data_IF_025503278847
#
_entry.id   IF_025503278847
#
_cell.length_a   1.000
_cell.length_b   1.000
_cell.length_c   1.000
_cell.angle_alpha   90.00
_cell.angle_beta   90.00
_cell.angle_gamma   90.00
#
_symmetry.space_group_name_H-M   'P 1'
#
loop_
_entity.id
_entity.type
_entity.pdbx_description
1 polymer ?
#
# COMPACT_ATOMS: atom_id res chain seq x y z
N UNK A 1 -0.96 6.13 -12.68
CA UNK A 1 -0.57 5.55 -13.22
C UNK A 1 -1.55 5.00 -14.29
N UNK A 2 -1.43 3.81 -14.70
CA UNK A 2 -2.34 3.19 -15.61
C UNK A 2 -2.14 1.99 -15.57
N UNK A 3 -3.24 1.32 -15.01
CA UNK A 3 -2.94 -0.47 -14.68
C UNK A 3 -4.18 -1.07 -15.79
N UNK A 4 -4.00 -1.77 -17.02
CA UNK A 4 -3.88 -2.06 -17.76
C UNK A 4 -4.71 -4.18 -17.32
N UNK A 5 -5.92 -4.11 -17.53
CA UNK A 5 -6.28 -5.51 -17.42
C UNK A 5 -6.20 -5.67 -18.24
N UNK A 6 -6.13 -7.14 -18.67
CA UNK A 6 -5.61 -7.94 -19.92
C UNK A 6 -6.23 -9.16 -19.59
N UNK A 7 -7.11 -9.66 -20.40
CA UNK A 7 -8.14 -11.22 -20.86
C UNK A 7 -8.85 -11.24 -20.71
N UNK A 8 -9.87 -12.13 -21.16
CA UNK A 8 -10.78 -12.87 -21.57
C UNK A 8 -12.10 -12.64 -20.96
N UNK A 9 -11.35 -13.42 -19.21
CA UNK A 9 -12.45 -13.15 -18.01
C UNK A 9 -12.69 -12.03 -18.01
N UNK A 10 -12.03 -10.71 -18.19
CA UNK A 10 -12.84 -9.60 -17.81
C UNK A 10 -13.81 -9.01 -18.37
N UNK A 11 -14.00 -9.30 -19.29
CA UNK A 11 -15.42 -8.80 -20.57
C UNK A 11 -16.50 -9.64 -20.01
N UNK A 12 -16.35 -10.75 -19.64
CA UNK A 12 -17.42 -11.64 -18.95
C UNK A 12 -18.10 -10.93 -17.79
N UNK A 13 -17.18 -10.31 -17.13
CA UNK A 13 -17.61 -9.62 -15.49
C UNK A 13 -18.78 -8.35 -15.68
N UNK A 14 -19.49 -8.02 -14.79
CA UNK A 14 -20.15 -6.94 -14.74
C UNK A 14 -19.50 -6.37 -14.11
N UNK A 15 -19.42 -4.83 -14.79
CA UNK A 15 -18.55 -3.57 -14.10
C UNK A 15 -18.38 -3.94 -12.56
N UNK A 16 -19.26 -4.00 -11.71
CA UNK A 16 -18.95 -3.52 -10.97
C UNK A 16 -18.17 -4.79 -9.42
N UNK A 17 -18.06 -6.10 -10.55
CA UNK A 17 -17.26 -7.09 -10.31
C UNK A 17 -15.51 -6.70 -11.20
N UNK A 18 -15.64 -6.52 -12.12
CA UNK A 18 -14.46 -5.93 -12.62
C UNK A 18 -14.07 -4.65 -11.10
N UNK A 19 -14.66 -4.00 -11.15
CA UNK A 19 -14.24 -2.64 -10.24
C UNK A 19 -14.05 -3.00 -8.58
N UNK A 20 -14.65 -4.19 -8.01
CA UNK A 20 -14.15 -5.00 -7.26
C UNK A 20 -12.94 -5.20 -6.98
N UNK A 21 -12.25 -6.01 -8.64
CA UNK A 21 -11.25 -6.96 -8.49
C UNK A 21 -10.11 -5.55 -8.48
N UNK A 22 -10.63 -4.66 -9.19
CA UNK A 22 -9.76 -3.56 -10.00
C UNK A 22 -9.13 -3.27 -7.97
N UNK A 23 -10.07 -2.75 -7.08
CA UNK A 23 -9.96 -2.35 -5.65
C UNK A 23 -9.13 -3.61 -4.99
N UNK A 24 -9.42 -4.64 -4.94
CA UNK A 24 -8.70 -6.03 -4.36
C UNK A 24 -7.37 -5.78 -5.04
N UNK A 25 -7.05 -5.70 -6.41
CA UNK A 25 -5.80 -5.90 -6.76
C UNK A 25 -4.77 -4.22 -5.93
N UNK A 26 -5.52 -3.21 -6.00
CA UNK A 26 -4.84 -2.20 -5.90
C UNK A 26 -4.18 -1.96 -4.28
N UNK A 27 -5.39 -2.62 -4.02
CA UNK A 27 -5.56 -2.51 -2.05
C UNK A 27 -4.00 -4.11 -1.90
N UNK A 28 -3.86 -5.19 -2.75
CA UNK A 28 -3.21 -5.80 -2.28
C UNK A 28 -1.75 -5.36 -2.46
N UNK A 29 -1.47 -4.58 -3.75
CA UNK A 29 -0.26 -4.02 -4.26
C UNK A 29 0.16 -3.15 -3.08
N UNK A 30 -0.42 -2.27 -2.58
CA UNK A 30 -0.67 -1.18 -1.52
C UNK A 30 -0.31 -2.32 0.07
N UNK A 31 -0.67 -2.59 -0.04
CA UNK A 31 -0.03 -3.89 1.50
C UNK A 31 1.10 -4.41 1.38
N UNK A 32 1.46 -4.87 0.26
CA UNK A 32 2.65 -5.56 -0.38
C UNK A 32 3.88 -4.63 0.04
N UNK A 33 3.64 -3.40 -0.75
CA UNK A 33 4.08 -2.21 0.28
C UNK A 33 4.34 -1.73 1.55
N UNK A 34 2.96 -2.16 2.39
CA UNK A 34 3.58 -1.55 3.55
C UNK A 34 3.80 -2.10 4.30
N UNK A 35 3.57 -4.45 4.00
CA UNK A 35 4.41 -5.32 4.39
C UNK A 35 6.12 -5.25 4.96
N UNK A 36 6.48 -4.92 3.78
CA UNK A 36 7.85 -4.38 3.81
C UNK A 36 9.06 -4.23 5.05
N UNK A 37 8.29 -3.48 5.75
CA UNK A 37 8.71 -3.00 7.19
C UNK A 37 8.82 -4.26 8.47
N UNK A 38 7.37 -4.81 8.21
CA UNK A 38 7.05 -6.08 9.42
C UNK A 38 8.11 -6.75 9.79
N UNK A 39 8.26 -7.70 8.47
CA UNK A 39 9.27 -8.48 8.84
C UNK A 39 10.64 -7.84 9.77
N UNK A 40 11.27 -6.82 9.21
CA UNK A 40 12.08 -6.29 10.32
C UNK A 40 11.88 -5.70 11.69
N UNK A 41 10.79 -5.49 11.82
CA UNK A 41 9.88 -5.01 12.76
C UNK A 41 9.82 -6.53 14.11
N UNK A 42 9.59 -7.56 13.33
CA UNK A 42 9.56 -8.86 13.70
C UNK A 42 10.85 -9.20 14.41
N UNK A 43 11.96 -9.65 13.62
CA UNK A 43 12.98 -10.16 13.54
C UNK A 43 13.76 -8.96 14.75
N UNK A 44 13.56 -7.46 14.55
CA UNK A 44 13.63 -6.76 15.61
C UNK A 44 13.18 -6.92 17.20
N UNK A 45 11.97 -7.12 17.02
CA UNK A 45 11.13 -7.54 18.67
C UNK A 45 11.84 -8.91 18.91
N UNK A 46 12.25 -9.47 18.21
CA UNK A 46 12.78 -11.12 18.46
C UNK A 46 14.30 -11.04 19.70
N UNK A 47 15.10 -10.03 18.65
CA UNK A 47 16.59 -9.37 19.40
C UNK A 47 16.18 -8.77 20.52
N UNK A 48 15.33 -8.06 20.62
CA UNK A 48 14.82 -7.14 21.84
C UNK A 48 14.36 -7.21 22.93
N UNK A 49 13.61 -8.31 22.62
CA UNK A 49 12.39 -8.28 23.64
C UNK A 49 12.34 -9.98 23.88
N UNK A 50 13.27 -11.18 23.73
CA UNK A 50 12.97 -12.47 23.94
C UNK A 50 12.49 -13.20 24.81
N UNK A 51 11.76 -12.09 25.97
CA UNK A 51 11.19 -12.76 26.96
C UNK A 51 9.67 -12.97 26.60
N UNK A 52 9.26 -12.11 25.28
CA UNK A 52 7.58 -11.92 24.83
C UNK A 52 7.66 -13.01 23.81
N UNK A 53 6.05 -13.97 24.27
CA UNK A 53 5.90 -14.78 23.20
C UNK A 53 5.77 -14.15 21.98
N UNK A 54 6.35 -15.33 20.70
CA UNK A 54 6.05 -15.00 19.40
C UNK A 54 4.50 -14.74 18.71
N UNK A 55 3.54 -14.45 19.71
CA UNK A 55 2.31 -14.41 18.92
C UNK A 55 2.30 -12.58 19.31
N UNK A 56 2.87 -12.49 20.77
CA UNK A 56 2.41 -11.00 20.87
C UNK A 56 3.89 -9.70 20.18
N UNK A 57 4.79 -10.26 19.51
CA UNK A 57 5.97 -10.08 18.52
C UNK A 57 5.50 -10.15 17.18
N UNK A 58 4.38 -10.98 16.76
CA UNK A 58 4.14 -10.93 15.84
C UNK A 58 2.60 -10.03 15.91
N UNK A 59 1.78 -9.50 16.66
CA UNK A 59 1.09 -8.98 17.01
C UNK A 59 1.36 -7.28 17.30
N UNK A 60 2.42 -7.49 17.00
CA UNK A 60 3.21 -5.76 17.50
C UNK A 60 3.34 -5.22 16.34
N UNK A 61 4.34 -6.10 15.10
CA UNK A 61 4.91 -6.34 14.30
C UNK A 61 3.59 -6.20 12.72
N UNK A 62 2.72 -6.55 13.07
CA UNK A 62 1.41 -6.97 11.70
C UNK A 62 0.08 -5.89 12.12
N UNK A 63 0.03 -5.57 13.01
CA UNK A 63 -1.41 -4.79 13.75
C UNK A 63 -1.34 -3.69 12.84
N UNK A 64 -0.23 -2.46 12.45
CA UNK A 64 -0.07 -1.61 11.75
C UNK A 64 -0.45 -1.67 10.10
N UNK A 65 0.17 -2.83 10.04
CA UNK A 65 0.09 -2.90 8.42
C UNK A 65 -1.39 -3.71 8.16
N UNK A 66 -1.26 -4.23 8.94
CA UNK A 66 -3.33 -4.98 9.13
C UNK A 66 -4.18 -3.73 9.05
N UNK A 67 -4.47 -3.08 10.09
CA UNK A 67 -4.89 -1.01 10.00
C UNK A 67 -4.86 -0.64 9.41
N UNK A 68 -3.93 -0.50 7.89
CA UNK A 68 -3.69 0.40 7.52
C UNK A 68 -3.77 -0.51 5.76
N UNK A 69 -4.18 -1.66 5.58
CA UNK A 69 -4.71 -2.50 4.70
C UNK A 69 -5.90 -2.29 4.78
N UNK A 70 -7.03 -2.31 5.84
CA UNK A 70 -8.26 -1.96 5.80
C UNK A 70 -8.38 -0.59 5.26
N UNK A 71 -8.26 0.29 6.20
CA UNK A 71 -7.86 1.47 5.84
C UNK A 71 -8.14 1.83 3.87
N UNK A 72 -6.79 1.31 3.30
CA UNK A 72 -6.61 1.55 2.37
C UNK A 72 -7.74 0.46 1.19
N UNK A 73 -8.55 -0.73 2.08
CA UNK A 73 -9.42 -1.36 1.18
C UNK A 73 -10.19 -0.41 1.11
N UNK A 74 -11.24 0.39 2.27
CA UNK A 74 -11.93 1.38 2.60
C UNK A 74 -11.98 2.56 1.46
N UNK A 75 -10.45 3.26 1.32
CA UNK A 75 -10.54 4.05 0.27
C UNK A 75 -10.21 3.57 -1.16
N UNK A 76 -9.81 2.92 -1.40
CA UNK A 76 -9.83 2.16 -2.89
C UNK A 76 -10.95 2.40 -3.69
N UNK A 77 -12.06 2.11 -3.11
CA UNK A 77 -13.19 2.92 -4.67
C UNK A 77 -13.36 4.39 -4.51
N UNK A 78 -12.59 4.92 -3.62
CA UNK A 78 -12.54 6.48 -4.05
C UNK A 78 -11.59 6.75 -5.40
N UNK A 79 -10.73 5.92 -5.85
CA UNK A 79 -9.86 5.95 -6.78
C UNK A 79 -10.02 5.05 -8.11
N UNK A 80 -11.46 4.57 -7.84
CA UNK A 80 -12.03 4.12 -9.35
C UNK A 80 -12.04 5.51 -10.51
N UNK A 81 -11.72 5.27 -11.95
CA UNK A 81 -11.88 6.02 -12.58
C UNK A 81 -13.48 6.47 -12.72
N UNK A 82 -13.89 7.80 -12.73
CA UNK A 82 -15.15 7.43 -13.37
C UNK A 82 -15.49 7.44 -14.61
N UNK A 83 -16.63 6.88 -15.47
CA UNK A 83 -16.78 6.68 -16.57
C UNK A 83 -16.45 7.74 -17.87
N UNK A 84 -16.92 9.07 -17.42
CA UNK A 84 -16.02 9.76 -18.45
C UNK A 84 -14.27 9.86 -18.84
N UNK A 85 -13.77 9.36 -17.74
CA UNK A 85 -12.12 9.03 -17.58
C UNK A 85 -11.40 7.83 -17.94
N UNK A 86 -12.32 6.74 -17.84
CA UNK A 86 -12.30 5.76 -18.37
C UNK A 86 -12.46 5.49 -19.89
N UNK A 87 -13.81 6.50 -20.06
CA UNK A 87 -13.89 6.40 -22.21
C UNK A 87 -12.40 7.22 -22.48
N UNK A 88 -12.18 8.17 -21.53
CA UNK A 88 -11.21 9.05 -22.53
C UNK A 88 -9.45 8.29 -22.09
N UNK A 89 -9.36 7.43 -21.01
CA UNK A 89 -8.45 6.12 -21.35
C UNK A 89 -8.56 5.21 -22.12
N UNK A 90 -9.52 4.62 -22.45
CA UNK A 90 -10.11 3.52 -23.57
C UNK A 90 -9.74 4.49 -24.79
N UNK A 91 -10.28 6.28 -24.82
CA UNK A 91 -10.08 6.63 -26.47
C UNK A 91 -8.25 6.91 -26.50
N UNK A 92 -7.79 7.37 -25.74
CA UNK A 92 -6.15 6.94 -25.96
C UNK A 92 -5.17 5.73 -26.01
N UNK A 93 -5.87 4.47 -25.35
CA UNK A 93 -5.09 3.41 -25.54
C UNK A 93 -5.09 2.62 -26.82
N UNK A 94 -6.56 3.02 -26.84
CA UNK A 94 -7.10 2.80 -29.03
C UNK A 94 -6.13 3.42 -29.72
N UNK A 95 -6.23 5.22 -29.52
CA UNK A 95 -5.56 5.25 -30.18
C UNK A 95 -3.75 4.52 -30.69
N UNK A 96 -3.38 4.81 -29.60
CA UNK A 96 -1.73 4.59 -29.11
C UNK A 96 -1.56 3.15 -29.90
N UNK A 97 -2.81 1.66 -29.19
CA UNK A 97 -2.16 0.98 -29.85
C UNK A 97 -2.84 -0.33 -31.08
N UNK A 98 -4.11 1.04 -31.39
CA UNK A 98 -4.78 0.33 -32.62
C UNK A 98 -5.58 -0.64 -32.09
N UNK A 99 -5.36 -1.29 -31.34
CA UNK A 99 -6.48 -2.28 -30.58
C UNK A 99 -8.09 -2.18 -30.42
N UNK A 100 -9.06 -3.30 -30.81
CA UNK A 100 -10.29 -3.00 -30.52
C UNK A 100 -10.69 -2.43 -29.01
N UNK A 101 -11.69 -2.03 -28.25
CA UNK A 101 -11.93 -1.75 -27.26
C UNK A 101 -12.59 -3.12 -26.32
N UNK A 102 -12.94 -3.79 -27.25
CA UNK A 102 -13.19 -5.28 -26.83
C UNK A 102 -12.08 -6.28 -25.82
N UNK A 103 -10.81 -5.98 -25.89
CA UNK A 103 -9.60 -6.33 -25.62
C UNK A 103 -8.86 -6.58 -24.51
N UNK A 104 -9.43 -4.62 -23.69
CA UNK A 104 -8.73 -4.58 -22.97
C UNK A 104 -10.07 -3.80 -21.95
N UNK A 105 -9.28 -3.65 -20.63
CA UNK A 105 -10.31 -2.75 -19.56
C UNK A 105 -9.06 -1.75 -18.91
N UNK A 106 -9.52 -0.55 -19.01
CA UNK A 106 -8.20 0.39 -18.50
C UNK A 106 -8.80 0.96 -17.10
N UNK A 107 -8.35 0.54 -16.53
CA UNK A 107 -7.98 1.40 -15.05
C UNK A 107 -6.67 2.27 -14.48
N UNK A 108 -6.73 3.46 -14.29
CA UNK A 108 -5.89 4.28 -13.47
C UNK A 108 -6.11 5.20 -13.18
N UNK A 109 -5.25 6.25 -13.14
CA UNK A 109 -5.06 7.41 -12.19
C UNK A 109 -4.84 8.23 -13.27
N UNK A 110 -5.48 9.56 -13.02
CA UNK A 110 -4.44 11.08 -14.04
C UNK A 110 -2.92 11.19 -12.50
N UNK A 111 -2.10 11.76 -13.18
CA UNK A 111 -1.14 11.83 -12.08
C UNK A 111 -1.56 13.46 -11.43
N UNK A 112 -2.15 14.24 -12.17
CA UNK A 112 -2.48 15.82 -11.91
C UNK A 112 -3.88 15.86 -12.26
N UNK A 113 -4.52 15.79 -11.40
CA UNK A 113 -6.26 16.19 -11.68
C UNK A 113 -6.79 17.25 -10.79
N UNK A 114 -7.28 18.10 -11.43
CA UNK A 114 -7.63 19.58 -10.43
C UNK A 114 -9.21 19.14 -10.06
N UNK A 115 -9.67 18.12 -10.77
CA UNK A 115 -11.25 17.83 -10.11
C UNK A 115 -11.67 16.83 -9.69
N UNK A 116 -10.80 15.90 -9.70
CA UNK A 116 -10.81 14.52 -8.89
C UNK A 116 -9.74 13.99 -8.45
N UNK A 117 -9.38 13.08 -7.45
CA UNK A 117 -8.27 12.23 -6.76
C UNK A 117 -7.64 11.97 -7.72
N UNK A 118 -6.53 12.52 -7.36
CA UNK A 118 -5.13 11.94 -8.26
C UNK A 118 -4.12 11.04 -8.02
N UNK A 119 -2.86 10.80 -8.56
CA UNK A 119 -2.20 9.97 -8.23
C UNK A 119 -1.12 10.52 -6.95
N UNK A 120 -0.83 11.98 -6.93
CA UNK A 120 -0.64 13.02 -5.60
C UNK A 120 -1.37 12.89 -4.43
N UNK A 121 -2.51 12.65 -4.66
CA UNK A 121 -4.03 12.72 -3.69
C UNK A 121 -3.65 11.17 -2.99
N UNK A 122 -3.33 10.20 -3.59
CA UNK A 122 -2.98 8.83 -3.01
C UNK A 122 -1.90 9.28 -2.41
N UNK A 123 -0.83 9.71 -3.45
CA UNK A 123 0.61 9.59 -2.67
C UNK A 123 0.58 10.73 -0.95
N UNK A 124 -0.21 11.68 -0.95
CA UNK A 124 0.06 12.30 0.13
C UNK A 124 -1.13 11.68 1.30
N UNK A 125 -2.17 11.27 0.78
CA UNK A 125 -3.44 10.92 1.90
C UNK A 125 -2.99 9.04 3.00
N UNK A 126 -2.57 8.46 1.78
CA UNK A 126 -2.00 7.13 2.37
C UNK A 126 -0.40 6.98 2.10
N UNK A 127 -0.21 6.69 0.94
CA UNK A 127 1.36 6.57 1.11
C UNK A 127 2.04 6.74 1.79
N UNK A 128 2.55 8.32 2.16
CA UNK A 128 3.65 8.81 2.59
C UNK A 128 2.84 8.52 4.43
N UNK A 129 1.97 9.13 4.81
CA UNK A 129 1.82 8.73 6.04
C UNK A 129 2.05 7.04 6.87
N UNK A 130 1.72 6.31 5.91
CA UNK A 130 2.16 4.79 6.30
C UNK A 130 3.53 4.38 6.66
N UNK A 131 4.70 5.21 5.30
CA UNK A 131 5.51 5.42 5.19
C UNK A 131 6.39 6.17 6.22
N UNK A 132 5.92 7.32 6.95
CA UNK A 132 6.50 8.09 8.46
C UNK A 132 6.03 7.35 9.41
N UNK A 133 4.96 7.18 9.33
CA UNK A 133 4.57 5.94 10.75
C UNK A 133 5.83 4.64 10.82
N UNK A 134 5.62 4.04 9.53
CA UNK A 134 6.54 3.00 9.43
C UNK A 134 8.20 3.28 10.45
N UNK A 135 8.61 4.29 9.60
CA UNK A 135 10.13 4.42 9.78
C UNK A 135 10.05 4.95 11.04
N UNK A 136 9.08 6.07 11.79
CA UNK A 136 9.31 6.49 13.16
C UNK A 136 9.22 5.50 13.69
N UNK A 137 8.59 4.36 13.89
CA UNK A 137 8.67 3.28 14.89
C UNK A 137 9.99 2.89 14.66
N UNK A 138 10.35 2.34 13.46
CA UNK A 138 11.94 2.04 13.38
C UNK A 138 12.80 2.78 14.14
N UNK A 139 12.80 3.97 14.11
CA UNK A 139 13.55 4.97 14.62
C UNK A 139 13.68 5.07 16.10
N UNK A 140 12.39 5.29 16.39
CA UNK A 140 12.17 4.93 18.18
C UNK A 140 12.69 3.92 18.66
N UNK A 141 12.21 2.86 17.99
CA UNK A 141 13.06 1.19 18.34
C UNK A 141 14.36 1.24 18.77
N UNK A 142 14.83 1.47 17.57
CA UNK A 142 16.53 2.11 17.41
C UNK A 142 16.98 2.60 18.66
N UNK A 143 16.27 3.64 18.48
CA UNK A 143 17.14 4.83 19.94
C UNK A 143 16.67 4.48 20.91
N UNK A 144 15.76 3.82 21.09
CA UNK A 144 15.57 3.19 23.17
C UNK A 144 16.38 2.13 22.92
N UNK A 145 17.20 1.39 21.91
CA UNK A 145 18.08 0.02 22.10
C UNK A 145 19.38 0.73 22.05
N UNK A 146 19.66 1.74 21.30
CA UNK A 146 21.41 2.78 21.70
C UNK A 146 21.66 3.51 23.10
N UNK A 147 20.60 3.89 23.73
CA UNK A 147 20.42 3.96 24.83
C UNK A 147 20.40 3.10 25.82
N UNK A 148 20.00 1.78 25.79
CA UNK A 148 20.02 0.91 26.55
C UNK A 148 21.64 0.41 26.30
N UNK A 149 22.53 0.17 25.77
CA UNK A 149 23.71 -0.39 25.26
C UNK A 149 24.53 0.66 25.71
N UNK A 150 24.31 1.97 25.56
CA UNK A 150 25.07 2.83 26.19
C UNK A 150 25.56 3.05 27.19
N UNK A 151 24.18 3.34 28.44
CA UNK A 151 24.11 3.02 29.24
C UNK A 151 24.94 1.66 30.51
N UNK A 152 24.44 0.68 29.91
CA UNK A 152 25.33 -0.53 29.75
C UNK A 152 26.39 -1.09 30.14
N UNK A 153 26.94 0.00 29.35
CA UNK A 153 28.41 0.10 28.76
C UNK A 153 29.12 1.15 29.80
N UNK A 154 28.90 2.11 29.93
CA UNK A 154 28.94 3.09 30.84
C UNK A 154 29.16 2.67 32.72
N UNK A 155 27.81 1.65 32.57
CA UNK A 155 27.84 0.95 34.20
C UNK A 155 28.77 -0.51 34.01
N UNK A 156 29.44 -0.66 32.94
CA UNK A 156 30.23 -1.82 33.25
C UNK A 156 31.95 -1.34 33.49
N UNK A 157 32.25 0.22 33.13
CA UNK A 157 33.48 0.60 33.26
C UNK A 157 33.77 1.51 34.64
N UNK A 158 32.72 1.70 35.72
CA UNK A 158 32.50 2.29 36.73
C UNK A 158 32.81 1.60 38.03
#
# INVERSE_FOLDING_TARGET
>A
MVDVFYGPLVFFLPKWASDFIAVAFMTQIHTQWQLVPAPSILQWLSLTSSERSLIRRMIYAYAIPVAMQIWAFALMPNFLPSDELRMEFESKVFRLHGTNLSDFHVYGMNIMDKNHFDTIDFAIFDVLPSYIISYAIFGVSMFKVYSKYCLHYLCSHL
#
